data_IF_826307151378
#
_entry.id   IF_826307151378
#
_cell.length_a   1.000
_cell.length_b   1.000
_cell.length_c   1.000
_cell.angle_alpha   90.00
_cell.angle_beta   90.00
_cell.angle_gamma   90.00
#
_symmetry.space_group_name_H-M   'P 1'
#
loop_
_entity.id
_entity.type
_entity.pdbx_description
1 polymer ?
#
# COMPACT_ATOMS: atom_id res chain seq x y z
N UNK A 1 23.79 -28.97 39.80
CA UNK A 1 23.48 -28.72 38.94
C UNK A 1 21.91 -29.00 38.84
N UNK A 2 21.18 -29.04 39.09
CA UNK A 2 19.49 -28.93 38.97
C UNK A 2 18.26 -27.91 39.58
N UNK A 3 18.87 -26.94 39.39
CA UNK A 3 18.44 -25.44 40.25
C UNK A 3 17.90 -24.76 38.65
N UNK A 4 18.77 -24.42 38.24
CA UNK A 4 19.12 -23.23 37.15
C UNK A 4 18.20 -24.12 35.89
N UNK A 5 17.76 -25.33 35.77
CA UNK A 5 17.01 -25.99 34.65
C UNK A 5 15.68 -25.81 34.90
N UNK A 6 15.65 -25.57 36.68
CA UNK A 6 13.57 -25.08 36.57
C UNK A 6 13.63 -23.66 36.90
N UNK A 7 14.21 -22.90 36.42
CA UNK A 7 13.98 -21.47 36.71
C UNK A 7 14.03 -20.94 35.09
N UNK A 8 14.54 -21.86 34.42
CA UNK A 8 14.37 -21.73 32.51
C UNK A 8 13.33 -22.01 32.12
N UNK A 9 13.13 -23.37 32.96
CA UNK A 9 11.34 -23.93 32.24
C UNK A 9 10.11 -23.09 32.70
N UNK A 10 10.49 -22.29 34.38
CA UNK A 10 9.19 -21.51 34.65
C UNK A 10 9.28 -20.00 33.84
N UNK A 11 10.20 -20.01 33.34
CA UNK A 11 10.39 -18.46 32.34
C UNK A 11 9.86 -18.88 31.54
N UNK A 12 9.92 -19.60 30.48
CA UNK A 12 9.70 -19.89 29.36
C UNK A 12 7.70 -20.34 29.39
N UNK A 13 7.31 -21.42 30.45
CA UNK A 13 6.11 -21.06 30.55
C UNK A 13 5.56 -20.18 30.79
N UNK A 14 5.91 -18.89 31.46
CA UNK A 14 5.69 -17.67 31.77
C UNK A 14 5.18 -16.99 30.84
N UNK A 15 6.29 -16.69 29.66
CA UNK A 15 5.92 -15.94 28.12
C UNK A 15 5.38 -16.74 27.23
N UNK A 16 4.89 -17.75 27.66
CA UNK A 16 3.91 -18.84 26.82
C UNK A 16 2.45 -18.34 27.19
N UNK A 17 1.90 -17.52 28.25
CA UNK A 17 0.77 -17.28 28.77
C UNK A 17 0.46 -16.03 28.34
N UNK A 18 1.12 -15.40 27.67
CA UNK A 18 1.02 -13.52 27.50
C UNK A 18 0.35 -13.46 26.32
N UNK A 19 0.18 -14.16 25.28
CA UNK A 19 -0.51 -14.55 24.11
C UNK A 19 -2.23 -14.71 24.45
N UNK A 20 -2.81 -14.57 25.22
CA UNK A 20 -4.28 -14.65 25.66
C UNK A 20 -4.71 -13.55 24.58
N UNK A 21 -5.85 -13.96 23.96
CA UNK A 21 -6.72 -12.72 23.26
C UNK A 21 -7.17 -11.71 24.09
N UNK A 22 -6.72 -10.72 23.66
CA UNK A 22 -6.89 -8.69 24.58
C UNK A 22 -6.29 -8.11 23.50
N UNK A 23 -6.09 -8.18 22.35
CA UNK A 23 -5.57 -7.01 21.79
C UNK A 23 -7.26 -6.11 21.55
N UNK A 24 -7.15 -4.87 22.01
CA UNK A 24 -7.85 -4.01 21.86
C UNK A 24 -8.40 -3.87 20.43
N UNK A 25 -9.30 -4.56 20.13
CA UNK A 25 -10.18 -4.56 18.98
C UNK A 25 -10.26 -2.61 19.16
N UNK A 26 -10.07 -2.03 18.05
CA UNK A 26 -9.97 -0.76 18.44
C UNK A 26 -11.40 -0.71 18.36
N UNK A 27 -12.31 -0.19 18.79
CA UNK A 27 -14.13 -0.40 18.56
C UNK A 27 -14.12 0.63 17.07
N UNK A 28 -14.35 -0.15 16.59
CA UNK A 28 -15.35 0.68 14.68
C UNK A 28 -15.86 1.74 15.50
N UNK A 29 -15.20 2.69 15.32
CA UNK A 29 -15.61 4.18 15.10
C UNK A 29 -17.27 3.69 14.64
N UNK A 30 -18.41 3.33 15.36
CA UNK A 30 -19.59 3.69 14.53
C UNK A 30 -19.73 4.81 13.48
N UNK A 31 -20.17 4.21 12.70
CA UNK A 31 -20.26 5.62 11.75
C UNK A 31 -21.54 6.08 11.90
N UNK A 32 -21.87 6.97 12.64
CA UNK A 32 -22.62 8.02 12.65
C UNK A 32 -21.99 8.86 11.71
N UNK A 33 -23.40 9.07 10.22
CA UNK A 33 -22.96 9.45 9.25
C UNK A 33 -23.19 10.54 9.29
N UNK A 34 -21.64 11.05 10.01
CA UNK A 34 -21.42 12.71 9.12
C UNK A 34 -20.48 12.19 8.99
N UNK A 35 -20.87 12.47 7.19
CA UNK A 35 -19.33 13.06 6.24
C UNK A 35 -18.53 13.64 6.58
N UNK A 36 -17.00 13.71 7.41
CA UNK A 36 -16.30 14.45 7.71
C UNK A 36 -15.73 15.13 6.71
N UNK A 37 -16.36 16.09 5.98
CA UNK A 37 -15.99 16.61 4.29
C UNK A 37 -14.78 17.30 4.39
N UNK A 38 -13.93 17.54 5.79
CA UNK A 38 -12.42 18.20 6.02
C UNK A 38 -11.60 16.75 6.04
N UNK A 39 -10.08 17.73 5.83
CA UNK A 39 -9.28 16.04 5.94
C UNK A 39 -8.79 16.85 7.47
N UNK A 40 -8.74 15.98 8.22
CA UNK A 40 -7.49 15.64 9.50
C UNK A 40 -6.53 16.45 8.96
N UNK A 41 -5.55 16.63 10.13
CA UNK A 41 -4.34 16.93 9.92
C UNK A 41 -3.60 15.96 9.20
N UNK A 42 -3.01 14.73 9.89
CA UNK A 42 -2.53 13.42 9.43
C UNK A 42 -2.92 13.56 7.68
N UNK A 43 -3.98 13.46 6.95
CA UNK A 43 -3.77 13.12 5.72
C UNK A 43 -3.62 14.63 4.94
N UNK A 44 -3.91 16.03 5.61
CA UNK A 44 -3.42 17.09 4.95
C UNK A 44 -1.66 17.22 4.89
N UNK A 45 -1.23 16.81 5.92
CA UNK A 45 0.58 16.20 5.84
C UNK A 45 0.59 15.64 4.83
N UNK A 46 -0.10 14.43 4.58
CA UNK A 46 0.22 13.56 3.54
C UNK A 46 0.39 13.83 2.62
N UNK A 47 -0.58 14.59 1.82
CA UNK A 47 -1.28 15.33 0.38
C UNK A 47 -0.19 16.32 0.63
N UNK A 48 -0.21 17.19 1.20
CA UNK A 48 1.11 18.05 1.37
C UNK A 48 2.51 17.68 1.21
N UNK A 49 2.96 17.12 1.78
CA UNK A 49 3.94 15.84 1.57
C UNK A 49 4.03 15.82 0.17
N UNK A 50 3.28 14.79 -0.49
CA UNK A 50 3.39 14.61 -1.84
C UNK A 50 3.50 15.72 -3.17
N UNK A 51 2.74 16.48 -2.73
CA UNK A 51 2.41 17.38 -3.37
C UNK A 51 3.73 18.31 -3.79
N UNK A 52 4.26 18.99 -2.50
CA UNK A 52 5.40 18.70 -2.56
C UNK A 52 6.43 18.81 -2.95
N UNK A 53 6.69 17.48 -2.81
CA UNK A 53 7.86 16.77 -3.49
C UNK A 53 8.04 16.26 -4.90
N UNK A 54 6.91 15.97 -5.91
CA UNK A 54 6.35 16.90 -7.04
C UNK A 54 7.04 17.74 -7.75
N UNK A 55 6.47 19.01 -7.05
CA UNK A 55 6.74 20.49 -7.20
C UNK A 55 8.68 20.20 -6.93
N UNK A 56 9.14 20.11 -5.79
CA UNK A 56 10.54 19.50 -5.93
C UNK A 56 11.26 19.46 -7.14
N UNK A 57 10.83 18.01 -7.84
CA UNK A 57 11.40 17.23 -8.85
C UNK A 57 10.79 17.82 -9.74
N UNK A 58 10.03 18.68 -10.08
CA UNK A 58 9.71 20.01 -11.41
C UNK A 58 10.45 20.77 -11.49
N UNK A 59 10.79 21.55 -10.07
CA UNK A 59 11.89 22.12 -9.75
C UNK A 59 13.48 22.13 -10.33
N UNK A 60 14.04 20.50 -9.93
CA UNK A 60 15.24 20.37 -10.15
C UNK A 60 15.54 19.70 -11.43
N UNK A 61 14.43 19.42 -12.61
CA UNK A 61 13.95 18.92 -13.72
C UNK A 61 13.84 19.80 -14.71
N UNK A 62 15.32 19.85 -15.34
CA UNK A 62 15.45 21.25 -16.51
C UNK A 62 14.93 20.73 -18.16
N UNK A 63 15.00 19.16 -17.93
CA UNK A 63 14.18 18.56 -18.91
C UNK A 63 12.87 18.90 -19.33
N UNK A 64 12.14 19.16 -18.48
CA UNK A 64 10.57 19.54 -18.45
C UNK A 64 10.32 20.85 -19.22
N UNK A 65 9.69 20.87 -19.93
CA UNK A 65 8.70 21.90 -21.06
C UNK A 65 7.76 22.71 -19.87
N UNK A 66 7.57 23.71 -20.85
CA UNK A 66 6.49 24.69 -19.84
C UNK A 66 5.16 23.98 -19.85
N UNK A 67 5.07 23.21 -21.34
CA UNK A 67 3.30 22.75 -21.60
C UNK A 67 3.32 21.03 -20.50
N UNK A 68 4.28 20.69 -19.95
CA UNK A 68 4.27 19.54 -19.32
C UNK A 68 3.95 20.06 -17.60
N UNK A 69 4.75 21.01 -17.45
CA UNK A 69 4.74 22.10 -15.88
C UNK A 69 3.34 22.72 -15.56
N UNK A 70 2.37 22.74 -17.16
CA UNK A 70 1.02 23.51 -17.15
C UNK A 70 0.59 21.90 -16.74
N UNK A 71 0.51 21.20 -17.34
CA UNK A 71 -0.28 20.05 -17.08
C UNK A 71 -0.40 19.73 -15.74
N UNK A 72 0.67 19.48 -15.27
CA UNK A 72 0.60 18.67 -14.09
C UNK A 72 0.36 20.13 -13.04
N UNK A 73 -0.53 21.04 -13.06
CA UNK A 73 -0.26 21.98 -12.32
C UNK A 73 -1.91 21.82 -12.09
N UNK A 74 -2.75 21.56 -13.65
CA UNK A 74 -3.86 21.90 -13.92
C UNK A 74 -4.65 20.10 -13.30
N UNK A 75 -3.30 19.15 -12.98
CA UNK A 75 -3.45 18.00 -12.69
C UNK A 75 -4.31 18.39 -11.04
N UNK A 76 -2.90 18.87 -10.81
CA UNK A 76 -3.14 19.53 -9.24
C UNK A 76 -4.23 20.30 -8.60
N UNK A 77 -4.56 21.33 -9.17
CA UNK A 77 -5.88 22.40 -8.98
C UNK A 77 -7.23 21.37 -8.82
N UNK A 78 -7.54 20.34 -10.07
CA UNK A 78 -8.59 19.34 -9.98
C UNK A 78 -8.40 18.23 -8.91
N UNK A 79 -7.26 17.95 -8.13
CA UNK A 79 -7.11 16.67 -7.06
C UNK A 79 -7.44 17.80 -5.79
N UNK A 80 -7.11 18.94 -5.85
CA UNK A 80 -7.00 20.10 -4.32
C UNK A 80 -8.45 20.29 -4.19
N UNK A 81 -9.29 20.22 -5.53
CA UNK A 81 -11.08 20.79 -5.36
C UNK A 81 -11.59 19.38 -4.31
N UNK A 82 -10.93 18.23 -4.60
CA UNK A 82 -12.27 17.07 -4.25
C UNK A 82 -11.84 16.48 -3.04
N UNK A 83 -11.79 16.85 -1.75
CA UNK A 83 -11.59 16.50 -0.60
C UNK A 83 -12.20 14.35 -0.50
N UNK A 84 -12.93 13.93 -1.12
CA UNK A 84 -12.47 13.09 -1.16
C UNK A 84 -11.71 11.95 -2.07
N UNK A 85 -11.01 12.66 -3.11
CA UNK A 85 -9.58 12.17 -3.62
C UNK A 85 -8.85 12.53 -3.13
N UNK A 86 -8.54 13.25 -2.46
CA UNK A 86 -7.27 13.91 -1.37
C UNK A 86 -7.42 12.67 0.13
N UNK A 87 -8.08 12.30 0.12
CA UNK A 87 -8.79 11.39 1.69
C UNK A 87 -8.45 10.06 0.77
N UNK A 88 -8.58 9.56 0.01
CA UNK A 88 -8.52 8.38 -0.82
C UNK A 88 -7.05 8.56 -1.10
N UNK A 89 -6.23 9.49 -1.73
CA UNK A 89 -4.89 9.22 -2.22
C UNK A 89 -4.05 9.36 -0.83
N UNK A 90 -4.20 10.04 0.37
CA UNK A 90 -3.88 10.10 1.85
C UNK A 90 -3.67 8.79 2.54
N UNK A 91 -4.81 7.83 2.11
CA UNK A 91 -5.06 6.25 2.86
C UNK A 91 -4.18 5.39 1.24
N UNK A 92 -3.51 5.65 0.23
CA UNK A 92 -3.00 4.69 0.23
C UNK A 92 -1.35 5.28 0.36
N UNK A 93 -0.93 6.70 0.42
CA UNK A 93 0.18 6.89 0.36
C UNK A 93 0.77 6.88 1.95
N UNK A 94 0.02 6.61 2.79
CA UNK A 94 -0.17 6.54 4.29
C UNK A 94 1.26 5.62 4.13
N UNK A 95 1.03 4.31 3.58
CA UNK A 95 2.14 3.15 3.99
C UNK A 95 3.74 3.53 3.34
N UNK A 96 3.57 4.36 2.62
CA UNK A 96 5.17 5.28 2.17
C UNK A 96 5.31 5.62 2.67
N UNK A 97 4.45 6.70 3.25
CA UNK A 97 4.68 7.98 4.43
C UNK A 97 5.71 7.42 5.49
N UNK A 98 4.97 6.00 6.06
CA UNK A 98 5.56 5.13 7.14
C UNK A 98 6.49 4.81 7.18
N UNK A 99 6.94 4.04 6.05
CA UNK A 99 8.12 3.75 5.58
C UNK A 99 9.43 4.97 5.41
N UNK A 100 9.17 6.10 4.58
CA UNK A 100 9.77 7.39 4.97
C UNK A 100 9.72 7.93 6.29
N UNK A 101 8.85 8.00 6.79
CA UNK A 101 8.97 8.95 8.37
C UNK A 101 9.36 7.79 9.81
N UNK A 102 9.28 6.13 9.65
CA UNK A 102 8.95 5.48 10.89
C UNK A 102 10.58 4.86 10.75
N UNK A 103 10.32 4.04 9.46
CA UNK A 103 11.09 3.29 9.13
C UNK A 103 12.60 3.59 8.76
N UNK A 104 12.96 4.71 7.80
CA UNK A 104 14.09 4.95 7.09
C UNK A 104 15.03 6.48 7.29
N UNK A 105 13.65 6.96 7.71
CA UNK A 105 14.43 8.48 8.65
C UNK A 105 15.25 7.70 9.56
N UNK A 106 16.12 9.50 8.94
CA UNK A 106 17.73 9.42 10.24
C UNK A 106 17.48 9.61 11.10
N UNK A 107 17.81 8.56 12.60
CA UNK A 107 17.61 9.14 13.81
C UNK A 107 18.11 10.52 14.00
N UNK A 108 19.56 11.35 13.32
CA UNK A 108 19.85 12.67 13.58
C UNK A 108 18.83 13.58 13.13
N UNK A 109 18.17 13.19 12.03
CA UNK A 109 16.79 14.11 11.72
C UNK A 109 15.89 14.17 12.33
N UNK A 110 15.45 13.29 13.65
CA UNK A 110 13.89 12.62 14.07
C UNK A 110 13.07 13.69 14.38
N UNK A 111 13.89 15.24 14.63
CA UNK A 111 13.14 16.35 14.82
C UNK A 111 12.12 17.06 13.45
N UNK A 112 12.98 16.83 12.41
CA UNK A 112 13.14 17.51 11.18
C UNK A 112 11.69 16.90 10.55
N UNK A 113 10.83 17.56 10.24
CA UNK A 113 9.66 16.84 9.27
C UNK A 113 10.18 15.81 8.59
N UNK A 114 9.01 14.89 8.43
CA UNK A 114 9.59 14.27 6.68
C UNK A 114 9.68 14.55 5.37
N UNK A 115 8.92 15.50 5.28
CA UNK A 115 8.43 16.38 4.08
C UNK A 115 9.96 17.02 3.77
N UNK A 116 10.43 17.70 4.73
CA UNK A 116 11.61 18.37 4.64
C UNK A 116 13.06 17.88 4.30
N UNK A 117 12.67 16.50 4.93
CA UNK A 117 13.77 15.22 4.70
C UNK A 117 13.90 15.08 3.58
N UNK A 118 12.80 14.54 2.85
CA UNK A 118 12.47 13.79 1.34
C UNK A 118 12.76 15.09 0.59
N UNK A 119 12.72 16.33 0.63
CA UNK A 119 12.62 17.38 -0.17
C UNK A 119 14.63 17.73 0.01
N UNK A 120 14.75 17.98 0.87
CA UNK A 120 16.29 18.01 1.12
C UNK A 120 17.27 16.90 0.14
N UNK A 121 16.95 15.56 0.67
CA UNK A 121 17.39 14.26 -0.01
C UNK A 121 17.14 14.57 -1.77
N UNK A 122 16.09 15.06 -2.18
CA UNK A 122 15.72 16.01 -3.32
C UNK A 122 16.78 16.63 -3.86
N UNK A 123 17.26 17.21 -3.37
CA UNK A 123 18.21 18.97 -3.20
C UNK A 123 19.35 18.20 -3.33
N UNK A 124 19.91 17.39 -2.74
CA UNK A 124 21.18 16.86 -2.23
C UNK A 124 21.45 15.62 -3.58
N UNK A 125 20.57 14.79 -4.00
CA UNK A 125 21.36 14.16 -4.88
C UNK A 125 20.83 15.22 -6.31
N UNK A 126 20.05 15.69 -6.80
CA UNK A 126 20.13 16.58 -7.62
C UNK A 126 21.21 17.17 -7.87
N UNK A 127 22.00 18.32 -6.62
CA UNK A 127 23.29 18.85 -6.81
C UNK A 127 24.43 17.75 -6.55
N UNK A 128 24.02 16.44 -6.11
CA UNK A 128 25.62 15.80 -6.14
C UNK A 128 25.90 16.33 -4.56
N UNK A 129 25.46 16.71 -3.63
CA UNK A 129 25.82 17.61 -2.67
C UNK A 129 25.45 17.40 -1.23
N UNK A 130 25.62 15.90 -1.28
CA UNK A 130 24.91 15.07 0.21
C UNK A 130 26.37 14.89 1.37
N UNK A 131 27.20 15.01 1.13
CA UNK A 131 28.46 14.63 1.86
C UNK A 131 28.21 15.25 3.20
N UNK A 132 27.99 14.80 4.39
CA UNK A 132 27.68 14.97 5.54
C UNK A 132 26.60 15.74 5.83
N UNK A 133 25.66 15.44 5.35
CA UNK A 133 24.20 16.07 5.37
C UNK A 133 23.80 14.79 6.45
N UNK A 134 23.44 15.32 7.33
CA UNK A 134 21.97 15.01 8.59
C UNK A 134 21.05 14.92 8.60
N UNK A 135 20.57 15.66 7.38
CA UNK A 135 19.03 16.25 7.39
C UNK A 135 18.27 15.52 6.19
N UNK A 136 18.71 14.53 5.69
CA UNK A 136 18.64 13.85 4.10
C UNK A 136 18.80 12.24 4.77
N UNK A 137 17.61 11.39 3.88
CA UNK A 137 18.00 9.88 4.13
C UNK A 137 19.07 9.29 3.63
N UNK A 138 19.67 8.19 3.91
CA UNK A 138 21.22 7.74 3.70
C UNK A 138 21.89 7.80 2.58
N UNK A 139 22.68 8.75 2.46
CA UNK A 139 23.92 8.92 1.15
C UNK A 139 24.96 8.17 1.48
N UNK A 140 25.00 6.90 2.59
CA UNK A 140 26.55 6.10 1.93
C UNK A 140 26.14 5.13 1.54
N UNK A 141 27.12 4.77 0.38
CA UNK A 141 26.79 4.06 -0.98
C UNK A 141 27.19 2.65 -0.35
N UNK A 142 26.73 1.55 0.25
CA UNK A 142 27.25 0.54 0.15
C UNK A 142 26.80 -0.46 -0.85
N UNK A 143 26.16 -0.08 -1.81
CA UNK A 143 25.70 -1.13 -2.91
C UNK A 143 24.96 0.09 -3.92
N UNK A 144 24.95 -0.73 -5.30
CA UNK A 144 24.50 -0.09 -6.28
C UNK A 144 24.07 1.33 -6.21
N UNK A 145 22.77 1.74 -5.27
CA UNK A 145 22.04 3.07 -5.41
C UNK A 145 21.86 3.23 -3.46
N UNK A 146 21.83 4.56 -3.44
CA UNK A 146 21.86 5.08 -1.77
C UNK A 146 20.52 4.94 -1.40
N UNK A 147 20.13 5.37 -0.23
CA UNK A 147 18.43 5.18 -0.61
C UNK A 147 17.87 6.30 -0.34
N UNK A 148 18.86 7.63 -0.38
CA UNK A 148 18.42 8.78 -0.81
C UNK A 148 18.13 8.48 -2.35
N UNK A 149 18.96 8.23 -3.43
CA UNK A 149 18.61 7.91 -5.01
C UNK A 149 18.00 7.16 -4.84
N UNK A 150 17.08 6.42 -4.37
CA UNK A 150 16.06 5.21 -4.53
C UNK A 150 14.98 6.20 -3.97
N UNK A 151 15.07 7.01 -3.26
CA UNK A 151 13.68 7.49 -3.25
C UNK A 151 13.44 8.93 -4.08
N UNK A 152 14.68 9.46 -4.29
CA UNK A 152 14.52 10.49 -5.28
C UNK A 152 13.99 9.96 -6.87
N UNK A 153 14.67 8.45 -7.23
CA UNK A 153 14.10 7.83 -8.27
C UNK A 153 12.79 7.39 -8.50
N UNK A 154 12.24 7.17 -7.26
CA UNK A 154 11.15 6.87 -7.06
C UNK A 154 9.90 7.95 -7.45
N UNK A 155 10.14 8.69 -6.95
CA UNK A 155 9.52 10.06 -6.88
C UNK A 155 9.42 10.49 -8.26
N UNK A 156 10.71 10.46 -9.13
CA UNK A 156 10.82 10.69 -10.10
C UNK A 156 9.97 10.20 -11.50
N UNK A 157 10.32 9.00 -11.47
CA UNK A 157 9.68 8.01 -12.08
C UNK A 157 8.19 8.37 -12.12
N UNK A 158 7.54 7.98 -11.12
CA UNK A 158 6.26 8.30 -10.53
C UNK A 158 5.73 9.54 -11.08
N UNK A 159 6.80 10.94 -10.98
CA UNK A 159 6.13 11.79 -11.85
C UNK A 159 6.35 11.90 -13.07
N UNK A 160 7.13 11.06 -14.04
CA UNK A 160 7.52 11.19 -15.30
C UNK A 160 6.42 10.60 -15.53
N UNK A 161 5.87 9.22 -14.98
CA UNK A 161 4.41 8.30 -16.16
C UNK A 161 3.20 9.12 -15.65
N UNK A 162 2.91 9.91 -14.50
CA UNK A 162 1.53 10.62 -14.38
C UNK A 162 2.02 11.84 -15.78
N UNK A 163 2.98 12.72 -16.35
CA UNK A 163 3.41 13.55 -16.83
C UNK A 163 2.95 12.86 -18.13
N UNK A 164 3.66 11.81 -18.21
CA UNK A 164 3.52 10.36 -19.71
C UNK A 164 2.06 10.23 -19.95
N UNK A 165 1.13 10.16 -18.85
CA UNK A 165 -0.33 10.04 -19.10
C UNK A 165 -1.32 11.17 -19.30
N UNK A 166 -0.40 12.32 -18.93
CA UNK A 166 -1.40 13.97 -19.22
C UNK A 166 -1.24 13.99 -20.62
N UNK A 167 0.42 14.10 -21.12
CA UNK A 167 0.63 14.56 -22.36
C UNK A 167 -0.43 13.41 -23.44
N UNK A 168 -0.84 12.69 -23.55
CA UNK A 168 -1.57 11.76 -24.52
C UNK A 168 -2.88 12.23 -24.43
N UNK A 169 -3.29 13.34 -23.93
CA UNK A 169 -4.21 13.92 -23.48
C UNK A 169 -4.02 15.44 -23.28
N UNK A 170 -5.52 15.83 -24.56
CA UNK A 170 -6.21 17.52 -24.90
C UNK A 170 -6.69 17.91 -22.91
N UNK A 171 -6.11 17.24 -21.90
CA UNK A 171 -6.20 18.00 -20.37
C UNK A 171 -8.06 18.13 -20.24
N UNK A 172 -8.55 16.43 -20.54
CA UNK A 172 -9.52 15.75 -20.21
C UNK A 172 -9.92 15.87 -18.78
N UNK A 173 -11.33 15.67 -18.14
CA UNK A 173 -11.44 15.00 -16.72
C UNK A 173 -11.02 13.61 -16.56
N UNK A 174 -11.10 12.65 -18.03
CA UNK A 174 -11.08 11.57 -17.79
C UNK A 174 -9.56 11.05 -17.44
N UNK A 175 -8.88 11.73 -18.25
CA UNK A 175 -7.25 11.53 -17.97
C UNK A 175 -6.86 11.65 -16.14
N UNK A 176 -7.44 12.67 -15.69
CA UNK A 176 -7.05 12.84 -14.32
C UNK A 176 -7.17 12.16 -13.35
N UNK A 177 -8.74 11.64 -13.76
CA UNK A 177 -8.96 10.27 -12.90
C UNK A 177 -8.38 9.14 -13.29
N UNK A 178 -7.80 8.90 -14.65
CA UNK A 178 -6.73 7.89 -15.07
C UNK A 178 -5.25 8.14 -13.93
N UNK A 179 -4.73 9.09 -14.13
CA UNK A 179 -3.52 8.88 -13.02
C UNK A 179 -4.07 9.51 -11.73
N UNK A 180 -4.88 9.83 -11.58
CA UNK A 180 -5.50 9.50 -10.07
C UNK A 180 -5.64 7.91 -9.60
N UNK A 181 -6.26 7.50 -10.56
CA UNK A 181 -5.81 6.05 -10.21
C UNK A 181 -4.92 4.97 -9.97
N UNK A 182 -3.99 5.66 -11.47
CA UNK A 182 -2.44 5.17 -11.38
C UNK A 182 -1.96 5.65 -9.81
N UNK A 183 -1.38 6.99 -9.58
CA UNK A 183 -1.28 6.99 -8.53
C UNK A 183 -1.43 6.52 -7.15
N UNK A 184 -2.89 6.46 -6.84
CA UNK A 184 -3.22 5.27 -6.07
C UNK A 184 -2.95 3.50 -5.91
N UNK A 185 -2.78 3.32 -6.78
CA UNK A 185 -2.35 2.06 -7.17
C UNK A 185 -0.91 1.81 -6.94
N UNK A 186 0.24 2.75 -7.76
CA UNK A 186 0.85 2.41 -7.04
C UNK A 186 1.73 2.48 -5.67
N UNK A 187 1.22 3.36 -5.21
CA UNK A 187 1.76 3.66 -3.65
C UNK A 187 1.05 1.94 -3.09
N UNK A 188 0.12 1.35 -3.15
CA UNK A 188 0.15 0.08 -2.86
C UNK A 188 0.44 -0.97 -3.88
N UNK A 189 1.26 -0.80 -4.54
CA UNK A 189 1.72 -1.89 -5.63
C UNK A 189 2.49 -2.63 -4.66
N UNK A 190 2.66 -4.11 -4.89
CA UNK A 190 3.75 -4.78 -4.41
C UNK A 190 4.92 -5.19 -4.98
N UNK A 191 5.15 -3.90 -6.07
CA UNK A 191 5.92 -3.80 -6.94
C UNK A 191 6.83 -2.37 -6.87
N UNK A 192 5.99 -1.86 -6.01
CA UNK A 192 6.79 0.12 -5.66
C UNK A 192 7.99 -0.34 -5.38
N UNK A 193 8.61 0.57 -5.93
CA UNK A 193 10.04 1.05 -5.77
C UNK A 193 10.43 1.39 -4.08
N UNK A 194 9.70 1.72 -3.75
CA UNK A 194 9.99 2.10 -1.94
C UNK A 194 9.73 1.14 -1.22
N UNK A 195 8.92 0.47 -1.56
CA UNK A 195 8.65 -1.05 -1.02
C UNK A 195 9.41 -2.04 -1.28
N UNK A 196 10.16 -2.43 -2.53
CA UNK A 196 11.35 -3.39 -2.90
C UNK A 196 12.51 -2.56 -2.27
N UNK A 197 13.02 -1.19 -2.05
CA UNK A 197 14.10 -0.70 -1.97
C UNK A 197 14.39 -0.63 -0.40
N UNK A 198 13.47 -0.31 0.28
CA UNK A 198 13.51 0.76 1.93
C UNK A 198 13.02 -0.48 2.30
N UNK A 199 11.89 -1.73 2.66
CA UNK A 199 11.34 -2.47 2.82
C UNK A 199 11.34 -3.44 2.45
N UNK A 200 10.20 -4.95 3.10
CA UNK A 200 9.35 -5.93 2.52
C UNK A 200 8.23 -5.97 2.30
N UNK A 201 7.81 -6.66 1.25
CA UNK A 201 7.36 -7.01 0.90
C UNK A 201 5.70 -8.09 2.15
N UNK A 202 6.67 -8.55 3.16
CA UNK A 202 5.62 -9.18 4.19
C UNK A 202 5.58 -8.03 5.17
N UNK A 203 6.44 -6.88 5.38
CA UNK A 203 6.22 -5.96 6.64
C UNK A 203 5.18 -4.88 5.73
N UNK A 204 5.36 -4.85 4.37
CA UNK A 204 4.13 -4.10 4.02
C UNK A 204 3.20 -4.53 3.80
N UNK A 205 2.93 -6.12 3.77
CA UNK A 205 1.41 -6.34 3.92
C UNK A 205 1.02 -6.65 5.45
N UNK A 206 1.96 -6.89 6.63
CA UNK A 206 1.57 -6.56 8.00
C UNK A 206 1.03 -5.00 8.05
N UNK A 207 1.32 -3.71 7.31
CA UNK A 207 1.12 -2.52 7.70
C UNK A 207 -0.08 -2.29 7.22
N UNK A 208 -0.79 -3.64 5.95
CA UNK A 208 -2.00 -2.72 5.37
C UNK A 208 -2.98 -3.80 5.89
N UNK A 209 -2.47 -5.45 6.24
CA UNK A 209 -3.70 -6.18 6.77
C UNK A 209 -3.93 -6.43 7.95
N UNK A 210 -4.31 -7.45 8.33
CA UNK A 210 -4.28 -7.96 9.75
C UNK A 210 -4.45 -9.16 9.49
N UNK A 211 -3.87 -9.96 10.15
CA UNK A 211 -3.55 -11.76 10.47
C UNK A 211 -4.55 -13.00 9.13
N UNK A 212 -5.63 -12.43 9.67
CA UNK A 212 -6.87 -13.31 8.88
C UNK A 212 -6.78 -12.69 7.39
N UNK A 213 -6.38 -11.22 7.27
CA UNK A 213 -6.57 -10.88 5.54
C UNK A 213 -5.21 -11.35 5.05
N UNK A 214 -4.13 -11.42 5.81
CA UNK A 214 -2.99 -12.43 5.28
C UNK A 214 -3.04 -13.63 4.51
N UNK A 215 -4.16 -14.24 6.17
CA UNK A 215 -4.15 -15.65 5.59
C UNK A 215 -5.29 -15.85 4.05
N UNK A 216 -6.16 -14.76 3.83
CA UNK A 216 -6.85 -15.03 2.92
C UNK A 216 -5.99 -14.57 1.57
N UNK A 217 -5.44 -13.96 1.70
CA UNK A 217 -3.93 -13.25 0.78
C UNK A 217 -3.11 -14.37 0.03
N UNK A 218 -2.92 -15.33 1.14
CA UNK A 218 -2.03 -16.13 0.75
C UNK A 218 -2.97 -17.14 -0.14
N UNK A 219 -3.90 -17.80 0.36
CA UNK A 219 -5.21 -18.68 -0.38
C UNK A 219 -5.13 -17.99 -1.47
N UNK A 220 -5.94 -17.07 -1.53
CA UNK A 220 -5.84 -16.16 -2.91
C UNK A 220 -5.05 -16.04 -4.03
N UNK A 221 -3.86 -16.19 -3.83
CA UNK A 221 -2.61 -16.26 -4.63
C UNK A 221 -2.45 -17.56 -5.05
N UNK A 222 -2.65 -18.71 -3.90
CA UNK A 222 -2.83 -20.05 -4.47
C UNK A 222 -3.82 -20.20 -5.76
N UNK A 223 -5.25 -19.66 -5.32
CA UNK A 223 -6.00 -19.76 -6.35
C UNK A 223 -6.16 -19.24 -7.48
N UNK A 224 -5.13 -18.32 -7.33
CA UNK A 224 -5.40 -17.43 -8.57
C UNK A 224 -4.24 -17.15 -9.26
N UNK A 225 -3.00 -17.00 -8.89
CA UNK A 225 -1.95 -17.06 -9.43
C UNK A 225 -0.84 -18.83 -10.03
N UNK A 226 -1.90 -19.94 -9.68
CA UNK A 226 -1.63 -20.97 -10.43
C UNK A 226 0.31 -21.33 -10.21
N UNK A 227 0.82 -20.69 -9.08
CA UNK A 227 2.32 -21.23 -9.28
C UNK A 227 2.77 -19.62 -9.56
N UNK A 228 2.17 -18.69 -10.41
CA UNK A 228 2.99 -17.53 -10.94
C UNK A 228 3.54 -16.80 -10.27
N UNK A 229 3.14 -16.64 -8.85
CA UNK A 229 3.59 -15.67 -7.35
C UNK A 229 2.72 -14.54 -7.03
N UNK A 230 3.63 -13.61 -7.04
CA UNK A 230 3.03 -11.95 -6.46
C UNK A 230 3.31 -10.88 -8.00
N UNK A 231 3.47 -11.70 -9.03
CA UNK A 231 3.63 -11.15 -10.26
C UNK A 231 2.03 -11.28 -11.38
N UNK A 232 1.42 -11.69 -10.72
CA UNK A 232 -0.07 -12.28 -11.41
C UNK A 232 -0.57 -11.13 -11.34
N UNK A 233 -0.97 -10.61 -12.70
CA UNK A 233 -1.91 -9.51 -13.09
C UNK A 233 -2.98 -9.29 -12.49
N UNK A 234 -3.89 -10.48 -12.12
CA UNK A 234 -5.48 -10.66 -11.69
C UNK A 234 -4.32 -10.37 -9.81
N UNK A 235 -4.04 -10.60 -9.32
CA UNK A 235 -3.65 -10.43 -7.99
C UNK A 235 -3.41 -9.15 -7.95
N UNK A 236 -2.62 -8.44 -8.89
CA UNK A 236 -2.13 -7.17 -8.50
C UNK A 236 -3.06 -6.21 -8.49
N UNK A 237 -4.27 -6.45 -9.90
CA UNK A 237 -5.40 -5.45 -9.94
C UNK A 237 -6.57 -5.89 -8.58
N UNK A 238 -6.31 -7.21 -7.79
CA UNK A 238 -7.40 -6.78 -6.77
C UNK A 238 -6.89 -6.42 -5.62
N UNK A 239 -5.11 -6.86 -5.24
CA UNK A 239 -4.03 -6.35 -4.08
C UNK A 239 -4.43 -4.48 -4.27
N UNK A 240 -4.13 -3.80 -5.77
CA UNK A 240 -4.02 -2.44 -5.61
C UNK A 240 -5.62 -1.51 -5.04
N UNK A 241 -7.00 -2.33 -5.26
CA UNK A 241 -7.83 -1.46 -4.86
C UNK A 241 -7.95 -0.82 -3.52
N UNK A 242 -9.19 0.30 -3.42
CA UNK A 242 -9.10 0.94 -1.97
C UNK A 242 -8.75 -0.29 -1.03
N UNK A 243 -8.70 0.33 0.06
CA UNK A 243 -8.76 -0.54 1.77
C UNK A 243 -10.42 -0.98 1.99
N UNK A 244 -10.98 -0.09 1.57
CA UNK A 244 -12.74 0.09 1.73
C UNK A 244 -13.00 -0.96 0.91
N UNK A 245 -12.60 -1.89 -0.11
CA UNK A 245 -13.03 -2.87 -0.78
C UNK A 245 -12.46 -4.11 -0.14
N UNK A 246 -10.59 -4.15 -0.44
CA UNK A 246 -10.00 -5.12 -0.42
C UNK A 246 -9.85 -5.68 0.70
N UNK A 247 -10.12 -4.92 1.53
CA UNK A 247 -10.16 -5.50 3.16
C UNK A 247 -11.21 -6.09 3.60
N UNK A 248 -12.47 -5.99 3.25
CA UNK A 248 -13.81 -6.25 3.63
C UNK A 248 -14.02 -7.54 2.57
N UNK A 249 -13.46 -7.82 1.51
CA UNK A 249 -13.38 -8.55 0.63
C UNK A 249 -12.25 -9.98 1.20
N UNK A 250 -11.12 -9.94 1.76
CA UNK A 250 -10.25 -10.51 2.62
C UNK A 250 -11.17 -11.03 3.48
N UNK A 251 -11.89 -9.88 4.29
CA UNK A 251 -12.21 -10.93 5.50
C UNK A 251 -13.35 -11.97 5.34
N UNK A 252 -14.03 -11.52 3.80
CA UNK A 252 -15.00 -12.47 3.54
C UNK A 252 -14.73 -13.85 3.30
N UNK A 253 -13.21 -13.92 2.70
CA UNK A 253 -12.60 -14.93 2.20
C UNK A 253 -12.14 -15.80 3.17
N UNK A 254 -11.63 -15.14 3.83
CA UNK A 254 -10.97 -15.62 5.85
C UNK A 254 -12.69 -16.06 6.13
N UNK A 255 -13.55 -15.57 6.53
CA UNK A 255 -15.18 -16.19 7.08
C UNK A 255 -15.83 -17.39 6.73
N UNK A 256 -15.61 -17.21 5.52
CA UNK A 256 -15.81 -18.51 4.18
C UNK A 256 -15.29 -19.69 4.76
N UNK A 257 -13.61 -19.43 4.51
CA UNK A 257 -12.71 -20.67 5.19
C UNK A 257 -12.99 -21.43 6.15
N UNK A 258 -13.37 -20.58 7.66
CA UNK A 258 -13.65 -21.07 8.94
C UNK A 258 -15.36 -21.40 8.90
N UNK A 259 -15.85 -22.03 8.26
CA UNK A 259 -17.31 -22.31 7.80
C UNK A 259 -17.54 -23.76 8.06
N UNK A 260 -16.58 -24.71 7.01
CA UNK A 260 -16.46 -25.62 7.06
C UNK A 260 -15.84 -26.88 8.00
N UNK A 261 -14.95 -26.59 8.66
CA UNK A 261 -13.75 -27.01 9.91
C UNK A 261 -13.18 -28.03 9.55
N UNK A 262 -12.24 -27.39 8.40
CA UNK A 262 -10.99 -27.66 7.93
C UNK A 262 -11.60 -28.83 6.85
N UNK A 263 -12.58 -29.46 5.75
CA UNK A 263 -12.84 -29.49 5.13
C UNK A 263 -12.30 -29.64 3.88
N UNK A 264 -11.03 -30.40 3.54
CA UNK A 264 -10.19 -29.67 2.54
C UNK A 264 -11.14 -29.73 0.77
N UNK A 265 -12.21 -30.72 0.99
CA UNK A 265 -12.73 -31.36 -0.25
C UNK A 265 -13.58 -29.80 -0.83
N UNK A 266 -14.30 -29.37 0.49
CA UNK A 266 -14.95 -27.87 0.36
C UNK A 266 -14.23 -26.81 0.29
N UNK A 267 -12.76 -26.59 0.80
CA UNK A 267 -11.97 -25.31 0.45
C UNK A 267 -11.36 -25.72 -0.86
N UNK A 268 -10.82 -26.71 -1.48
CA UNK A 268 -10.73 -26.89 -2.68
C UNK A 268 -11.57 -26.42 -3.88
N UNK A 269 -12.73 -26.96 -3.93
CA UNK A 269 -14.14 -26.12 -4.05
C UNK A 269 -14.41 -24.68 -3.94
N UNK A 270 -14.12 -24.08 -3.04
CA UNK A 270 -14.08 -22.84 -2.83
C UNK A 270 -12.77 -21.92 -3.59
N UNK A 271 -12.06 -22.63 -3.55
CA UNK A 271 -10.17 -22.45 -4.25
C UNK A 271 -10.89 -22.26 -6.02
N UNK A 272 -11.84 -23.14 -6.30
CA UNK A 272 -11.62 -23.30 -7.91
C UNK A 272 -13.10 -22.35 -8.16
N UNK A 273 -13.84 -22.47 -6.83
CA UNK A 273 -14.85 -20.70 -7.35
C UNK A 273 -14.21 -19.41 -7.11
N UNK A 274 -13.42 -19.43 -6.07
CA UNK A 274 -12.50 -18.34 -6.53
C UNK A 274 -11.91 -17.69 -7.73
N UNK A 275 -11.25 -19.00 -8.17
CA UNK A 275 -10.25 -18.78 -9.49
C UNK A 275 -11.48 -18.57 -10.34
N UNK A 276 -11.96 -19.16 -10.60
CA UNK A 276 -13.08 -18.95 -12.03
C UNK A 276 -13.78 -17.34 -11.73
N UNK A 277 -14.13 -17.02 -10.74
CA UNK A 277 -14.76 -15.53 -10.35
C UNK A 277 -13.96 -14.86 -11.17
N UNK A 278 -12.72 -14.89 -10.38
CA UNK A 278 -11.84 -13.86 -10.77
C UNK A 278 -10.63 -14.05 -12.61
N UNK A 279 -10.55 -15.54 -12.87
CA UNK A 279 -10.15 -15.16 -14.65
C UNK A 279 -11.80 -15.19 -15.24
N UNK A 280 -12.88 -15.10 -14.99
CA UNK A 280 -14.41 -14.40 -15.97
C UNK A 280 -14.09 -12.98 -15.99
N UNK A 281 -13.36 -12.32 -15.30
CA UNK A 281 -13.23 -11.00 -15.26
C UNK A 281 -12.17 -10.46 -16.26
N UNK A 282 -12.40 -9.40 -17.12
CA UNK A 282 -11.28 -8.92 -17.92
C UNK A 282 -10.44 -8.08 -16.98
N UNK A 283 -9.11 -7.88 -16.73
CA UNK A 283 -8.18 -7.43 -15.91
C UNK A 283 -8.93 -5.47 -15.60
N UNK A 284 -9.62 -5.11 -16.37
CA UNK A 284 -10.06 -3.74 -16.42
C UNK A 284 -11.19 -3.60 -15.58
N UNK A 285 -11.66 -4.89 -15.40
CA UNK A 285 -13.30 -5.31 -14.78
C UNK A 285 -13.12 -5.84 -13.59
N UNK A 286 -11.37 -5.56 -12.75
CA UNK A 286 -10.73 -6.16 -11.40
C UNK A 286 -10.93 -4.69 -10.97
N UNK A 287 -12.17 -3.75 -10.74
CA UNK A 287 -12.33 -2.71 -9.33
C UNK A 287 -13.20 -2.62 -8.72
N UNK A 288 -13.20 -1.88 -8.26
CA UNK A 288 -13.50 -1.64 -6.59
C UNK A 288 -15.07 -1.84 -6.27
N UNK A 289 -16.18 -1.77 -7.39
CA UNK A 289 -17.62 -2.13 -7.84
C UNK A 289 -17.48 -3.41 -8.33
N UNK A 290 -16.79 -3.95 -9.00
CA UNK A 290 -16.87 -5.42 -8.78
C UNK A 290 -16.62 -6.63 -8.09
N UNK A 291 -15.49 -6.32 -7.21
CA UNK A 291 -15.15 -6.84 -5.83
C UNK A 291 -16.00 -6.52 -4.70
N UNK A 292 -17.41 -5.86 -4.78
CA UNK A 292 -17.83 -5.35 -3.78
C UNK A 292 -19.27 -6.61 -4.25
N UNK A 293 -19.17 -7.00 -4.97
CA UNK A 293 -20.09 -8.43 -5.47
C UNK A 293 -19.74 -10.02 -4.91
N UNK A 294 -18.24 -10.23 -5.00
CA UNK A 294 -17.52 -11.12 -4.46
C UNK A 294 -18.68 -11.88 -3.51
N UNK A 295 -19.10 -11.04 -2.29
CA UNK A 295 -20.00 -12.48 -1.55
C UNK A 295 -21.35 -12.80 -2.16
N UNK A 296 -21.87 -12.24 -3.22
CA UNK A 296 -22.73 -12.31 -3.50
C UNK A 296 -22.38 -13.87 -4.70
N UNK A 297 -21.51 -14.09 -5.04
CA UNK A 297 -21.36 -14.77 -6.23
C UNK A 297 -20.35 -15.76 -5.89
N UNK A 298 -19.07 -16.02 -5.04
CA UNK A 298 -19.01 -17.15 -4.34
C UNK A 298 -18.69 -16.94 -3.06
N UNK A 299 -19.52 -18.37 -2.53
CA UNK A 299 -19.29 -18.55 -1.19
C UNK A 299 -19.16 -20.33 -0.88
N UNK A 300 -18.74 -20.74 -0.24
CA UNK A 300 -18.47 -21.94 0.34
C UNK A 300 -19.69 -22.74 0.30
N UNK A 301 -19.31 -24.04 0.19
CA UNK A 301 -20.78 -25.16 0.22
C UNK A 301 -19.55 -26.34 1.30
N UNK A 302 -19.84 -26.15 2.31
CA UNK A 302 -19.42 -27.62 3.54
C UNK A 302 -20.38 -28.61 3.28
N UNK A 303 -20.18 -29.23 2.07
CA UNK A 303 -20.56 -30.63 2.05
C UNK A 303 -19.91 -31.69 3.07
N UNK A 304 -21.71 -32.06 3.67
CA UNK A 304 -21.00 -33.19 4.70
C UNK A 304 -20.97 -34.36 3.86
N UNK A 305 -19.78 -35.12 3.90
CA UNK A 305 -19.08 -36.73 4.27
C UNK A 305 -20.39 -37.57 4.37
N UNK A 306 -20.99 -38.28 3.71
CA UNK A 306 -22.48 -38.80 3.73
C UNK A 306 -21.32 -40.40 3.55
N UNK A 307 -20.86 -41.18 5.25
CA UNK A 307 -20.02 -42.04 4.97
C UNK A 307 -20.73 -43.25 4.28
#
# INVERSE_FOLDING_TARGET
MNKYICCLILCSTLLLYSCGDKNPIPKGNNLTNGFNTTLSADEQQKVDTLIYVFKKIIENDYQLNMEQKEKYKMFEIWLLKDTQKQKALADHFQYVYYILDQKTKPQQASNIPTKQIIVNTIDCVASNQCDGRNDVYSYHRDDSMTDGEKIERFFRNLLHNILNKLKKSNNNINTYEEVFKYLRSEFVSPNNAIIQGLSTNEEFNKMRFNNHQIKAINFLQESISMGRGLYNPIYISFIVLSNSTVKPALDYIYNELLKCNENQQSINDFNNALQNYFISLPLNKINDETIKQLPNKVTIKCEMLIK
#
